data_IF_413638375759
#
_entry.id   IF_413638375759
#
_cell.length_a   1.000
_cell.length_b   1.000
_cell.length_c   1.000
_cell.angle_alpha   90.00
_cell.angle_beta   90.00
_cell.angle_gamma   90.00
#
_symmetry.space_group_name_H-M   'P 1'
#
loop_
_entity.id
_entity.type
_entity.pdbx_description
1 polymer ?
#
# COMPACT_ATOMS: atom_id res chain seq x y z
N UNK A 1 4.39 8.37 20.68
CA UNK A 1 5.83 8.46 19.93
C UNK A 1 5.62 8.76 18.72
N UNK A 2 5.95 9.69 17.87
CA UNK A 2 6.09 10.23 16.51
C UNK A 2 7.55 9.80 15.95
N UNK A 3 7.79 9.56 14.48
CA UNK A 3 8.78 9.31 13.66
C UNK A 3 8.53 9.98 12.56
N UNK A 4 9.63 10.97 11.63
CA UNK A 4 9.62 11.44 10.32
C UNK A 4 11.24 11.08 10.02
N UNK A 5 11.17 10.64 8.63
CA UNK A 5 12.14 10.64 8.09
C UNK A 5 12.21 11.34 6.74
N UNK A 6 13.31 11.65 5.85
CA UNK A 6 13.18 12.16 4.61
C UNK A 6 14.29 11.28 4.01
N UNK A 7 13.70 10.81 2.81
CA UNK A 7 14.21 10.21 2.02
C UNK A 7 15.26 10.41 0.46
N UNK A 8 16.15 10.84 0.15
CA UNK A 8 16.93 10.50 -0.95
C UNK A 8 17.90 9.95 -1.12
N UNK A 9 17.35 9.08 -2.51
CA UNK A 9 17.96 7.96 -2.75
C UNK A 9 18.25 8.19 -4.52
N UNK A 10 19.72 8.26 -5.14
CA UNK A 10 20.01 8.19 -6.63
C UNK A 10 20.82 6.58 -6.74
N UNK A 11 19.57 5.79 -7.61
CA UNK A 11 20.06 4.59 -8.50
C UNK A 11 20.54 4.50 -9.41
N UNK A 12 21.67 4.21 -9.73
CA UNK A 12 22.08 3.67 -11.09
C UNK A 12 21.71 2.61 -11.27
N UNK A 13 21.98 2.07 -12.90
CA UNK A 13 21.74 0.68 -12.96
C UNK A 13 20.09 -0.06 -12.67
N UNK A 14 19.20 0.86 -12.57
CA UNK A 14 17.86 0.66 -11.57
C UNK A 14 16.69 -0.74 -12.43
N UNK A 15 17.06 -2.10 -12.41
CA UNK A 15 16.21 -2.95 -12.48
C UNK A 15 14.37 -2.51 -13.05
N UNK A 16 14.44 -2.64 -14.06
CA UNK A 16 13.00 -2.54 -14.68
C UNK A 16 12.66 -3.63 -15.95
N UNK A 17 11.28 -4.08 -14.91
CA UNK A 17 10.56 -5.09 -16.31
C UNK A 17 10.38 -4.11 -17.41
N UNK A 18 10.45 -4.47 -17.91
CA UNK A 18 10.35 -4.33 -19.84
C UNK A 18 9.26 -5.35 -20.51
N UNK A 19 8.87 -4.68 -21.90
CA UNK A 19 8.49 -6.02 -22.87
C UNK A 19 9.54 -6.05 -24.09
N UNK A 20 9.95 -7.46 -24.30
CA UNK A 20 10.98 -7.21 -25.28
C UNK A 20 9.97 -7.85 -26.39
N UNK A 21 10.37 -7.50 -27.63
CA UNK A 21 9.43 -8.40 -29.14
C UNK A 21 10.63 -9.09 -29.70
N UNK A 22 10.30 -10.02 -29.84
CA UNK A 22 11.73 -11.21 -30.89
C UNK A 22 10.32 -11.89 -31.84
N UNK A 23 10.71 -11.63 -32.76
CA UNK A 23 9.76 -12.71 -34.05
C UNK A 23 8.13 -12.47 -33.83
N UNK A 24 7.40 -11.16 -33.48
CA UNK A 24 6.38 -10.87 -33.17
C UNK A 24 5.75 -11.38 -32.01
N UNK A 25 6.23 -12.20 -30.96
CA UNK A 25 5.64 -12.74 -29.92
C UNK A 25 6.82 -11.51 -28.87
N UNK A 26 5.64 -11.27 -27.58
CA UNK A 26 6.21 -9.85 -26.67
C UNK A 26 5.97 -10.71 -25.12
N UNK A 27 7.20 -10.77 -24.45
CA UNK A 27 7.51 -11.57 -23.53
C UNK A 27 8.33 -10.14 -22.63
N UNK A 28 8.37 -10.51 -21.06
CA UNK A 28 8.81 -10.01 -20.30
C UNK A 28 10.27 -10.11 -19.79
N UNK A 29 11.10 -9.30 -19.68
CA UNK A 29 12.65 -9.03 -19.77
C UNK A 29 13.06 -8.05 -18.48
N UNK A 30 13.87 -8.04 -18.23
CA UNK A 30 14.14 -7.23 -17.54
C UNK A 30 15.58 -6.53 -18.15
N UNK A 31 15.36 -5.26 -17.82
CA UNK A 31 16.42 -3.93 -18.13
C UNK A 31 17.04 -3.23 -17.18
N UNK A 32 18.53 -2.62 -17.04
CA UNK A 32 18.79 -1.76 -16.59
C UNK A 32 18.59 -0.76 -17.19
N UNK A 33 17.77 0.26 -16.48
CA UNK A 33 16.85 1.36 -16.58
C UNK A 33 17.76 2.88 -15.93
N UNK A 34 19.03 3.24 -16.36
CA UNK A 34 19.44 3.82 -16.25
C UNK A 34 19.92 4.68 -14.63
N UNK A 35 19.43 5.43 -14.78
CA UNK A 35 19.01 6.56 -13.16
C UNK A 35 17.89 7.02 -13.17
N UNK A 36 17.76 6.30 -11.60
CA UNK A 36 16.53 7.11 -11.28
C UNK A 36 16.79 7.43 -9.73
N UNK A 37 16.11 8.98 -9.23
CA UNK A 37 15.94 9.86 -8.39
C UNK A 37 14.49 9.52 -7.49
N UNK A 38 14.76 8.97 -5.93
CA UNK A 38 13.48 9.06 -5.15
C UNK A 38 13.91 9.83 -4.36
N UNK A 39 12.75 11.17 -4.15
CA UNK A 39 13.19 12.18 -2.91
C UNK A 39 11.54 11.76 -2.55
N UNK A 40 11.31 11.85 -0.60
CA UNK A 40 10.23 11.98 -0.09
C UNK A 40 10.42 12.17 1.21
N UNK A 41 9.72 11.75 1.75
CA UNK A 41 9.18 11.55 2.91
C UNK A 41 8.17 10.59 3.99
N UNK A 42 8.77 10.15 5.24
CA UNK A 42 7.57 9.09 5.59
C UNK A 42 7.51 9.78 6.90
N UNK A 43 6.26 9.70 7.65
CA UNK A 43 5.43 9.90 9.24
C UNK A 43 5.26 8.68 9.81
N UNK A 44 5.60 8.26 11.10
CA UNK A 44 4.91 7.37 11.56
C UNK A 44 4.23 8.27 13.07
N UNK A 45 2.88 7.77 13.58
CA UNK A 45 2.68 8.02 14.75
C UNK A 45 1.74 6.42 15.30
N UNK A 46 2.35 6.40 16.34
CA UNK A 46 2.38 5.78 17.54
C UNK A 46 1.53 6.36 18.95
N UNK A 47 0.34 6.30 19.07
CA UNK A 47 -0.28 6.55 20.83
C UNK A 47 -1.07 5.74 21.05
N UNK A 48 -0.79 5.63 22.29
CA UNK A 48 -1.50 4.37 23.39
C UNK A 48 -1.78 5.51 24.84
N UNK A 49 -3.85 5.58 24.65
CA UNK A 49 -3.82 5.91 25.98
C UNK A 49 -4.50 4.83 27.06
N UNK A 50 -3.57 4.76 28.11
CA UNK A 50 -3.85 3.63 28.97
C UNK A 50 -3.99 2.27 28.17
N UNK A 51 -4.24 0.89 28.73
CA UNK A 51 -4.63 -0.13 27.96
C UNK A 51 -5.96 -0.56 27.38
N UNK A 52 -6.88 0.54 27.48
CA UNK A 52 -7.98 0.81 26.79
C UNK A 52 -8.19 1.20 24.66
N UNK A 53 -7.12 1.97 24.99
CA UNK A 53 -6.83 2.57 23.45
C UNK A 53 -5.64 2.89 22.44
N UNK A 54 -5.47 2.06 21.27
CA UNK A 54 -4.01 2.63 20.31
C UNK A 54 -4.33 3.40 19.45
N UNK A 55 -3.94 4.10 18.62
CA UNK A 55 -4.26 4.34 17.39
C UNK A 55 -2.63 4.64 16.71
N UNK A 56 -2.15 3.96 15.69
CA UNK A 56 -1.78 3.85 14.85
C UNK A 56 -1.89 4.84 13.37
N UNK A 57 -0.41 5.27 12.95
CA UNK A 57 -1.00 6.03 11.31
C UNK A 57 0.64 5.66 10.79
N UNK A 58 0.54 5.90 9.51
CA UNK A 58 1.90 5.86 8.71
C UNK A 58 1.17 6.64 7.66
N UNK A 59 2.00 7.16 7.22
CA UNK A 59 2.13 8.41 5.99
C UNK A 59 3.26 8.50 4.95
N UNK A 60 3.16 8.19 3.86
CA UNK A 60 4.57 8.00 2.78
C UNK A 60 3.88 8.81 1.79
N UNK A 61 4.95 9.81 0.93
CA UNK A 61 5.05 10.31 0.01
C UNK A 61 6.91 10.11 -0.97
N UNK A 62 6.70 9.46 -1.64
CA UNK A 62 8.12 9.16 -2.56
C UNK A 62 8.18 9.47 -3.75
N UNK A 63 8.14 10.51 -4.23
CA UNK A 63 8.38 10.69 -5.39
C UNK A 63 9.55 10.21 -6.34
N UNK A 64 9.60 8.94 -6.97
CA UNK A 64 10.31 8.02 -7.77
C UNK A 64 10.47 8.86 -9.13
N UNK A 65 11.21 9.36 -10.16
CA UNK A 65 11.73 10.05 -11.50
C UNK A 65 12.53 9.45 -12.33
N UNK A 66 12.81 9.15 -13.07
CA UNK A 66 14.01 8.83 -14.17
C UNK A 66 14.27 10.18 -14.33
N UNK A 67 16.01 9.99 -14.36
CA UNK A 67 17.23 11.19 -14.75
C UNK A 67 17.87 10.52 -15.56
N UNK A 68 17.63 9.82 -16.44
CA UNK A 68 18.44 9.03 -17.27
C UNK A 68 17.87 10.26 -18.67
N UNK A 69 18.86 11.17 -18.94
CA UNK A 69 18.97 11.84 -20.22
C UNK A 69 19.25 10.97 -21.56
N UNK A 70 19.87 10.29 -21.16
CA UNK A 70 20.28 10.04 -22.76
C UNK A 70 20.46 8.19 -22.84
N UNK A 71 19.18 7.93 -23.51
CA UNK A 71 19.25 5.96 -23.90
C UNK A 71 20.57 5.83 -25.10
N UNK A 72 21.30 5.16 -24.70
CA UNK A 72 22.37 4.07 -25.69
C UNK A 72 21.52 4.01 -26.96
N UNK A 73 20.36 4.15 -27.10
CA UNK A 73 19.64 3.19 -28.07
C UNK A 73 19.00 4.88 -28.85
N UNK A 74 19.22 6.19 -28.79
CA UNK A 74 18.32 7.20 -29.41
C UNK A 74 19.17 8.29 -29.40
N UNK A 75 19.94 7.76 -30.03
CA UNK A 75 21.03 8.82 -31.20
C UNK A 75 20.73 10.17 -30.64
N UNK A 76 21.71 10.10 -29.34
CA UNK A 76 21.66 11.87 -29.03
C UNK A 76 20.67 12.51 -28.59
N UNK A 77 19.18 11.85 -28.92
CA UNK A 77 18.35 12.70 -28.24
C UNK A 77 17.95 12.15 -26.88
N UNK A 78 17.15 13.68 -26.30
CA UNK A 78 17.04 13.45 -24.82
C UNK A 78 15.62 11.93 -24.81
N UNK A 79 16.14 10.90 -23.33
CA UNK A 79 14.90 10.30 -23.30
C UNK A 79 13.65 11.25 -22.78
N UNK A 80 12.41 10.54 -23.41
CA UNK A 80 10.71 10.88 -23.63
C UNK A 80 10.89 10.82 -21.76
N UNK A 81 11.19 10.03 -21.55
CA UNK A 81 10.83 9.35 -19.65
C UNK A 81 11.58 10.25 -18.96
N UNK A 82 12.55 11.43 -19.35
CA UNK A 82 13.32 12.37 -18.20
C UNK A 82 12.57 13.05 -17.69
N UNK A 83 12.75 12.79 -16.35
CA UNK A 83 11.79 14.18 -15.15
C UNK A 83 10.54 12.85 -14.88
N UNK A 84 9.78 11.99 -15.57
CA UNK A 84 8.58 11.37 -15.56
C UNK A 84 8.49 10.67 -14.58
N UNK A 85 7.30 10.33 -13.45
CA UNK A 85 7.08 9.53 -12.70
C UNK A 85 7.71 7.64 -13.01
N UNK A 86 8.25 6.96 -12.47
CA UNK A 86 8.32 5.92 -12.72
C UNK A 86 7.15 5.06 -12.77
N UNK A 87 6.30 4.82 -13.51
CA UNK A 87 5.23 4.53 -13.51
C UNK A 87 5.06 2.66 -12.61
N UNK A 88 3.69 2.52 -12.43
CA UNK A 88 3.60 1.60 -11.39
C UNK A 88 3.78 1.33 -10.17
N UNK A 89 4.41 2.59 -9.90
CA UNK A 89 5.07 2.84 -8.29
C UNK A 89 3.59 3.55 -7.41
N UNK A 90 2.97 3.41 -6.60
CA UNK A 90 2.24 4.45 -5.89
C UNK A 90 3.49 5.49 -5.21
N UNK A 91 3.16 6.63 -4.96
CA UNK A 91 3.84 7.68 -4.69
C UNK A 91 3.30 8.24 -3.26
N UNK A 92 2.20 8.26 -3.20
CA UNK A 92 1.60 8.61 -1.93
C UNK A 92 0.80 8.17 -1.06
N UNK A 93 0.58 7.15 -0.18
CA UNK A 93 -0.05 6.33 0.68
C UNK A 93 0.03 6.48 1.98
N UNK A 94 -1.21 5.53 2.71
CA UNK A 94 -1.30 5.72 3.90
C UNK A 94 -1.75 4.54 4.82
N UNK A 95 -1.83 4.65 6.05
CA UNK A 95 -2.03 3.80 7.30
C UNK A 95 -2.84 4.20 8.34
N UNK A 96 -4.05 3.70 9.00
CA UNK A 96 -4.07 4.28 10.11
C UNK A 96 -5.05 3.36 10.66
N UNK A 97 -4.46 2.85 11.62
CA UNK A 97 -5.14 2.13 12.49
C UNK A 97 -5.60 2.28 14.38
N UNK A 98 -7.01 1.97 14.00
CA UNK A 98 -7.43 2.59 15.79
C UNK A 98 -7.96 1.43 16.29
N UNK A 99 -7.59 1.06 17.85
CA UNK A 99 -8.40 0.10 18.50
C UNK A 99 -8.42 0.28 20.02
N UNK A 100 -9.88 -0.12 20.11
CA UNK A 100 -10.46 0.22 21.96
C UNK A 100 -10.37 -1.26 22.30
N UNK A 101 -10.10 -1.34 23.56
CA UNK A 101 -10.00 -2.24 24.57
C UNK A 101 -11.00 -2.44 25.42
N UNK A 102 -12.05 -2.98 25.91
CA UNK A 102 -12.75 -2.84 26.94
C UNK A 102 -12.36 -4.36 27.85
N UNK A 103 -12.05 -4.29 29.18
CA UNK A 103 -11.13 -5.13 29.69
C UNK A 103 -12.59 -5.71 30.80
N UNK A 104 -12.66 -6.82 31.30
CA UNK A 104 -13.41 -7.60 32.31
C UNK A 104 -14.66 -7.07 31.59
N UNK A 105 -15.49 -7.52 30.51
CA UNK A 105 -16.60 -6.90 30.02
C UNK A 105 -17.28 -8.12 30.25
N UNK A 106 -18.45 -8.61 30.72
CA UNK A 106 -19.38 -8.95 31.21
C UNK A 106 -18.52 -10.54 32.46
N UNK A 107 -17.40 -10.30 32.09
CA UNK A 107 -16.58 -11.48 33.20
C UNK A 107 -15.48 -11.07 33.33
N UNK A 108 -14.93 -11.38 34.41
CA UNK A 108 -13.36 -11.45 34.87
C UNK A 108 -12.76 -11.90 33.97
N UNK A 109 -11.22 -11.55 33.74
CA UNK A 109 -10.78 -11.95 32.39
C UNK A 109 -11.51 -11.99 30.60
N UNK A 110 -12.42 -11.37 30.80
CA UNK A 110 -12.92 -11.01 29.47
C UNK A 110 -12.46 -9.54 28.86
N UNK A 111 -11.93 -9.66 27.27
CA UNK A 111 -11.93 -8.71 26.72
C UNK A 111 -12.47 -8.27 25.30
N UNK A 112 -13.18 -7.23 25.39
CA UNK A 112 -14.05 -6.79 24.00
C UNK A 112 -12.94 -6.14 23.46
N UNK A 113 -12.45 -6.54 21.85
CA UNK A 113 -11.58 -5.47 21.17
C UNK A 113 -12.16 -5.16 20.13
N UNK A 114 -12.61 -4.05 19.81
CA UNK A 114 -12.63 -3.23 18.49
C UNK A 114 -12.14 -2.33 17.76
N UNK A 115 -11.69 -2.71 16.39
CA UNK A 115 -10.62 -2.31 15.36
C UNK A 115 -11.07 -1.73 14.74
N UNK A 116 -10.57 -0.54 13.82
CA UNK A 116 -10.97 0.11 12.69
C UNK A 116 -9.48 0.22 11.88
N UNK A 117 -9.16 -0.07 10.45
CA UNK A 117 -7.84 0.44 9.72
C UNK A 117 -8.31 0.92 8.76
N UNK A 118 -7.53 1.99 8.47
CA UNK A 118 -7.96 2.49 7.02
C UNK A 118 -6.41 2.95 6.07
N UNK A 119 -7.02 2.62 4.84
CA UNK A 119 -5.79 2.64 3.77
C UNK A 119 -6.23 3.74 2.96
N UNK A 120 -5.18 4.24 2.86
CA UNK A 120 -5.56 5.46 1.80
C UNK A 120 -4.53 5.28 0.60
N UNK A 121 -4.13 5.29 -1.00
CA UNK A 121 -3.38 5.40 -1.77
C UNK A 121 -3.80 6.29 -2.86
N UNK A 122 -3.45 7.41 -3.33
CA UNK A 122 -2.81 8.31 -4.45
C UNK A 122 -3.33 7.34 -5.81
N UNK A 123 -3.64 8.23 -6.19
CA UNK A 123 -4.18 7.53 -8.35
C UNK A 123 -2.37 7.55 -8.69
N UNK A 124 -1.95 6.68 -9.52
CA UNK A 124 -0.92 6.63 -9.87
C UNK A 124 -1.23 6.04 -11.81
N UNK A 125 0.23 6.28 -12.33
CA UNK A 125 0.53 5.72 -13.98
C UNK A 125 0.62 4.45 -13.62
N UNK A 126 -0.11 3.66 -14.76
CA UNK A 126 0.54 2.38 -14.83
C UNK A 126 1.37 2.09 -16.03
N UNK A 127 1.67 3.02 -17.15
CA UNK A 127 2.25 3.35 -18.22
C UNK A 127 3.21 4.32 -17.78
N UNK A 128 4.15 4.86 -18.59
CA UNK A 128 4.91 6.24 -18.94
C UNK A 128 3.80 7.42 -19.78
N UNK A 129 4.00 7.86 -19.06
CA UNK A 129 2.63 9.27 -19.08
C UNK A 129 3.48 10.00 -20.49
N UNK A 130 4.35 9.96 -21.04
CA UNK A 130 5.11 10.49 -21.71
C UNK A 130 4.76 10.20 -23.58
N UNK A 131 4.34 8.33 -23.00
CA UNK A 131 3.96 7.62 -24.47
C UNK A 131 2.25 7.59 -24.79
N UNK A 132 2.14 7.63 -25.77
CA UNK A 132 0.83 7.14 -26.34
C UNK A 132 -0.58 8.27 -26.17
N UNK A 133 -1.27 8.05 -26.88
CA UNK A 133 -2.21 9.17 -26.50
C UNK A 133 -2.92 9.67 -25.02
N UNK A 134 -3.01 10.91 -24.98
CA UNK A 134 -3.46 11.81 -23.06
C UNK A 134 -4.62 11.17 -22.87
N UNK A 135 -5.22 11.36 -23.98
CA UNK A 135 -6.72 10.80 -23.84
C UNK A 135 -7.10 8.98 -23.15
N UNK A 136 -5.90 8.54 -23.37
CA UNK A 136 -5.89 6.75 -23.34
C UNK A 136 -5.06 6.30 -21.96
N UNK A 137 -4.58 7.36 -21.53
CA UNK A 137 -3.63 6.99 -20.30
C UNK A 137 -4.23 6.31 -18.97
N UNK A 138 -3.96 5.12 -18.84
CA UNK A 138 -3.87 4.62 -17.79
C UNK A 138 -3.70 4.89 -16.68
N UNK A 139 -4.19 4.90 -15.49
CA UNK A 139 -3.53 5.31 -14.01
C UNK A 139 -4.79 4.39 -13.21
N UNK A 140 -4.02 3.64 -12.18
CA UNK A 140 -4.62 3.06 -11.32
C UNK A 140 -5.47 4.09 -10.18
N UNK A 141 -6.72 4.17 -9.91
CA UNK A 141 -7.86 5.40 -9.59
C UNK A 141 -6.93 5.67 -7.83
N UNK A 142 -7.21 6.39 -7.55
CA UNK A 142 -7.35 6.92 -5.73
C UNK A 142 -8.43 5.77 -5.28
N UNK A 143 -7.68 5.37 -4.00
CA UNK A 143 -8.72 4.35 -3.03
C UNK A 143 -8.29 4.66 -2.06
N UNK A 144 -9.03 4.13 -1.10
CA UNK A 144 -9.69 4.30 -0.03
C UNK A 144 -10.37 3.19 0.82
N UNK A 145 -9.98 2.25 1.61
CA UNK A 145 -10.14 1.50 1.94
C UNK A 145 -10.05 1.15 3.75
N UNK A 146 -11.95 0.70 3.97
CA UNK A 146 -11.90 0.81 5.55
C UNK A 146 -11.98 -0.27 5.96
N UNK A 147 -11.46 -1.10 7.33
CA UNK A 147 -11.76 -2.71 8.01
C UNK A 147 -12.13 -2.19 8.97
N UNK A 148 -13.16 -3.26 9.58
CA UNK A 148 -13.97 -3.45 10.77
C UNK A 148 -13.17 -4.38 11.67
N UNK A 149 -12.95 -4.62 12.69
CA UNK A 149 -12.95 -6.47 13.37
C UNK A 149 -13.51 -6.06 14.64
N UNK A 150 -14.20 -6.44 15.35
CA UNK A 150 -14.91 -6.87 16.35
C UNK A 150 -14.12 -8.34 16.88
N UNK A 151 -13.56 -8.25 18.08
CA UNK A 151 -13.38 -9.65 18.63
C UNK A 151 -13.24 -9.94 20.41
N UNK A 152 -13.80 -11.03 20.80
CA UNK A 152 -13.99 -11.25 21.95
C UNK A 152 -13.14 -12.34 22.36
N UNK A 153 -12.84 -12.14 24.13
CA UNK A 153 -11.63 -12.77 23.91
C UNK A 153 -12.35 -13.18 25.25
N UNK A 154 -12.70 -14.71 25.97
CA UNK A 154 -13.33 -15.50 27.21
C UNK A 154 -12.45 -16.06 28.00
N UNK A 155 -12.23 -16.04 28.83
CA UNK A 155 -11.16 -16.53 30.24
C UNK A 155 -9.90 -16.67 29.58
N UNK A 156 -9.44 -15.16 30.05
CA UNK A 156 -8.17 -14.57 29.71
C UNK A 156 -7.25 -15.47 28.24
N UNK A 157 -8.46 -15.02 27.51
CA UNK A 157 -7.80 -15.55 25.88
C UNK A 157 -7.95 -17.25 25.69
N UNK A 158 -8.27 -18.27 26.37
CA UNK A 158 -8.59 -19.37 26.42
C UNK A 158 -9.70 -19.89 25.19
N UNK A 159 -10.84 -18.84 24.50
CA UNK A 159 -11.83 -18.95 23.52
C UNK A 159 -11.64 -17.53 22.64
N UNK A 160 -11.40 -17.29 21.46
CA UNK A 160 -11.99 -16.06 21.08
C UNK A 160 -12.49 -16.38 19.83
N UNK A 161 -13.39 -15.21 19.78
CA UNK A 161 -14.44 -15.35 18.63
C UNK A 161 -13.81 -13.98 18.21
N UNK A 162 -14.08 -13.90 16.49
CA UNK A 162 -13.72 -12.24 16.18
C UNK A 162 -14.74 -12.37 14.75
N UNK A 163 -15.26 -11.14 14.14
CA UNK A 163 -15.89 -10.66 13.34
C UNK A 163 -14.86 -9.81 12.29
N UNK A 164 -14.75 -9.98 11.17
CA UNK A 164 -13.81 -8.69 10.58
C UNK A 164 -14.74 -8.69 9.00
N UNK A 165 -14.87 -7.64 8.98
CA UNK A 165 -15.66 -6.80 7.78
C UNK A 165 -14.62 -5.75 6.85
N UNK A 166 -13.95 -6.43 5.51
CA UNK A 166 -13.28 -6.06 4.71
C UNK A 166 -13.79 -5.14 3.74
N UNK A 167 -13.28 -4.04 3.58
CA UNK A 167 -13.63 -2.77 2.79
C UNK A 167 -15.31 -2.32 3.12
N UNK A 168 -15.64 -1.77 4.23
CA UNK A 168 -16.48 -1.62 4.77
C UNK A 168 -17.63 -0.70 3.37
N UNK A 169 -16.72 0.11 2.83
CA UNK A 169 -17.45 1.26 1.93
C UNK A 169 -18.09 0.21 0.53
N UNK A 170 -17.28 -0.99 0.05
CA UNK A 170 -17.56 -1.75 -0.80
C UNK A 170 -17.03 -0.69 -1.85
N UNK A 171 -15.85 -0.26 -1.31
CA UNK A 171 -15.41 0.39 -2.85
C UNK A 171 -14.49 -0.47 -3.92
N UNK A 172 -14.44 0.18 -5.23
CA UNK A 172 -13.48 -0.80 -5.75
C UNK A 172 -12.23 -0.58 -5.92
N UNK A 173 -11.33 -1.81 -5.03
CA UNK A 173 -10.26 -1.67 -5.32
C UNK A 173 -9.26 -2.61 -6.07
N UNK A 174 -7.69 -2.14 -6.16
CA UNK A 174 -7.55 -2.08 -7.53
C UNK A 174 -5.81 -2.75 -6.95
N UNK A 175 -5.08 -3.43 -7.91
CA UNK A 175 -3.94 -3.83 -7.34
C UNK A 175 -2.80 -3.07 -8.26
N UNK A 176 -1.16 -3.31 -8.09
CA UNK A 176 -0.57 -2.12 -9.01
C UNK A 176 -0.52 -2.66 -10.09
N UNK A 177 -1.11 -3.74 -10.93
CA UNK A 177 -1.32 -3.92 -12.10
C UNK A 177 -2.83 -3.66 -12.97
N UNK A 178 -3.67 -2.88 -12.10
CA UNK A 178 -4.94 -2.65 -12.54
C UNK A 178 -6.08 -3.63 -12.54
N UNK A 179 -5.56 -4.58 -11.47
CA UNK A 179 -6.68 -5.93 -11.62
C UNK A 179 -7.56 -5.58 -10.35
N UNK A 180 -9.02 -5.62 -10.23
CA UNK A 180 -9.94 -5.60 -9.11
C UNK A 180 -9.79 -6.78 -8.44
N UNK A 181 -9.41 -5.92 -6.97
CA UNK A 181 -9.33 -6.80 -5.83
C UNK A 181 -10.79 -7.62 -5.86
N UNK A 182 -10.92 -8.21 -4.28
CA UNK A 182 -12.00 -8.46 -4.00
C UNK A 182 -13.08 -7.70 -3.30
N UNK A 183 -14.49 -7.10 -3.58
CA UNK A 183 -15.36 -6.18 -2.66
C UNK A 183 -15.44 -6.51 -1.13
N UNK A 184 -16.72 -5.98 -0.80
CA UNK A 184 -16.51 -6.72 0.81
C UNK A 184 -16.81 -7.51 1.07
N UNK A 185 -16.33 -7.71 1.93
CA UNK A 185 -15.62 -9.76 2.70
C UNK A 185 -16.15 -9.33 4.37
N UNK A 186 -17.00 -10.79 4.60
CA UNK A 186 -16.91 -10.64 5.80
C UNK A 186 -16.30 -12.29 6.33
N UNK A 187 -15.62 -12.41 7.49
CA UNK A 187 -14.89 -13.25 8.33
C UNK A 187 -15.12 -13.47 9.43
N UNK A 188 -15.91 -14.83 9.94
CA UNK A 188 -15.41 -15.50 10.94
C UNK A 188 -14.74 -16.52 11.74
N UNK A 189 -14.18 -15.71 12.61
CA UNK A 189 -12.76 -16.79 13.62
C UNK A 189 -13.51 -17.02 14.60
N UNK A 190 -13.06 -18.74 14.99
CA UNK A 190 -13.30 -19.01 16.51
C UNK A 190 -11.89 -20.04 16.43
N UNK A 191 -11.62 -19.47 17.82
CA UNK A 191 -10.08 -20.37 18.30
C UNK A 191 -9.93 -20.62 19.46
N UNK A 192 -9.52 -21.60 19.98
CA UNK A 192 -9.33 -22.58 21.35
C UNK A 192 -7.91 -23.04 21.64
N UNK A 193 -7.55 -22.32 22.78
CA UNK A 193 -6.41 -22.48 23.46
C UNK A 193 -6.52 -23.98 24.28
N UNK A 194 -5.47 -25.04 23.84
CA UNK A 194 -5.25 -26.22 24.75
C UNK A 194 -4.21 -26.09 25.54
N UNK A 195 -4.47 -25.94 26.54
CA UNK A 195 -3.20 -25.66 27.53
C UNK A 195 -3.72 -25.26 28.55
N UNK A 196 -2.57 -25.78 29.72
CA UNK A 196 -2.86 -25.78 31.01
C UNK A 196 -2.53 -24.52 31.28
#
# INVERSE_FOLDING_TARGET
YVEGGVIYRNTQDYIKRDLSTVGGTSYGSYTNHGRVETKGFNVSLRYSYSNWFNLGGTFNNLDTRDKEKKRAASSGQNALTYGQRIPNIPYQYANVDMNFYWHNLFAKGNTLTFGWDCFYQHDFPLYWESFGDPSTKIRVPQQISHNLSLGYSIRNGRYNISFECRNLTDEKLYDNFSLQKAGRAFYGKFRVYFGK
#
